data_IF_525449629389
#
_entry.id   IF_525449629389
#
_cell.length_a   1.000
_cell.length_b   1.000
_cell.length_c   1.000
_cell.angle_alpha   90.00
_cell.angle_beta   90.00
_cell.angle_gamma   90.00
#
_symmetry.space_group_name_H-M   'P 1'
#
loop_
_entity.id
_entity.type
_entity.pdbx_description
1 polymer ?
#
# COMPACT_ATOMS: atom_id res chain seq x y z
N UNK A 1 34.22 11.60 -17.26
CA UNK A 1 33.67 10.59 -17.17
C UNK A 1 32.98 10.77 -16.52
N UNK A 2 32.66 11.18 -16.64
CA UNK A 2 31.66 10.45 -16.05
C UNK A 2 31.35 9.88 -15.56
N UNK A 3 31.40 9.25 -15.28
CA UNK A 3 30.79 8.49 -14.70
C UNK A 3 31.25 8.07 -14.00
N UNK A 4 30.85 7.95 -13.45
CA UNK A 4 31.06 7.54 -12.83
C UNK A 4 31.03 7.48 -11.96
N UNK A 5 30.77 6.87 -12.12
CA UNK A 5 30.45 6.03 -11.00
C UNK A 5 29.14 5.30 -10.89
N UNK A 6 29.48 3.85 -10.55
CA UNK A 6 28.16 3.07 -10.32
C UNK A 6 27.75 3.38 -8.92
N UNK A 7 27.77 3.90 -8.02
CA UNK A 7 26.99 4.25 -6.48
C UNK A 7 26.49 5.88 -6.61
N UNK A 8 27.29 6.29 -7.44
CA UNK A 8 26.50 7.51 -7.95
C UNK A 8 25.89 7.96 -8.90
N UNK A 9 25.83 6.58 -9.88
CA UNK A 9 24.48 6.59 -10.56
C UNK A 9 23.28 6.11 -10.21
N UNK A 10 23.67 5.49 -9.38
CA UNK A 10 22.44 4.55 -8.26
C UNK A 10 21.13 5.74 -7.45
N UNK A 11 22.35 6.28 -6.99
CA UNK A 11 21.63 7.72 -6.35
C UNK A 11 20.87 8.48 -7.00
N UNK A 12 22.10 8.93 -7.82
CA UNK A 12 20.89 9.68 -9.19
C UNK A 12 19.77 9.88 -9.64
N UNK A 13 19.61 8.30 -9.88
CA UNK A 13 18.41 7.55 -10.39
C UNK A 13 17.46 7.12 -9.15
N UNK A 14 17.85 7.09 -8.36
CA UNK A 14 16.56 7.06 -7.03
C UNK A 14 16.03 8.54 -6.65
N UNK A 15 17.06 9.81 -6.88
CA UNK A 15 16.96 11.13 -7.36
C UNK A 15 15.82 11.60 -7.74
N UNK A 16 16.37 10.94 -8.93
CA UNK A 16 15.10 11.49 -10.07
C UNK A 16 14.13 11.07 -10.23
N UNK A 17 13.35 9.53 -9.32
CA UNK A 17 12.50 9.13 -9.22
C UNK A 17 11.59 9.95 -8.26
N UNK A 18 12.45 9.93 -7.15
CA UNK A 18 11.80 10.78 -6.16
C UNK A 18 11.50 12.28 -6.64
N UNK A 19 11.77 12.80 -7.67
CA UNK A 19 11.31 14.45 -8.03
C UNK A 19 10.71 14.45 -9.40
N UNK A 20 10.14 13.46 -9.35
CA UNK A 20 9.24 13.58 -10.48
C UNK A 20 7.77 13.78 -10.19
N UNK A 21 6.92 14.23 -11.09
CA UNK A 21 5.42 14.55 -10.67
C UNK A 21 5.06 12.96 -10.32
N UNK A 22 3.51 13.13 -9.49
CA UNK A 22 2.81 12.25 -9.36
C UNK A 22 2.14 11.89 -10.69
N UNK A 23 2.01 12.51 -11.98
CA UNK A 23 1.75 12.06 -12.98
C UNK A 23 2.55 11.23 -13.78
N UNK A 24 3.46 11.73 -13.51
CA UNK A 24 5.12 11.09 -14.50
C UNK A 24 5.05 9.80 -14.22
N UNK A 25 4.99 9.68 -12.22
CA UNK A 25 5.42 8.33 -11.90
C UNK A 25 4.20 7.57 -11.90
N UNK A 26 2.92 7.68 -11.98
CA UNK A 26 1.84 7.55 -12.46
C UNK A 26 1.82 6.55 -13.93
N UNK A 27 2.23 7.68 -15.05
CA UNK A 27 2.63 7.18 -16.29
C UNK A 27 3.75 5.84 -16.12
N UNK A 28 4.79 6.43 -15.54
CA UNK A 28 6.13 5.48 -15.56
C UNK A 28 5.19 3.97 -14.70
N UNK A 29 4.77 4.12 -14.26
CA UNK A 29 4.12 2.70 -13.38
C UNK A 29 3.13 2.16 -14.44
N UNK A 30 2.42 3.05 -15.18
CA UNK A 30 1.48 1.96 -15.77
C UNK A 30 2.29 1.82 -17.33
N UNK A 31 3.65 2.15 -18.02
CA UNK A 31 4.30 1.70 -18.53
C UNK A 31 5.47 0.52 -18.04
N UNK A 32 5.58 -0.04 -17.42
CA UNK A 32 5.82 -1.03 -16.82
C UNK A 32 7.04 -0.55 -15.77
N UNK A 33 7.43 0.47 -15.54
CA UNK A 33 8.33 0.55 -14.41
C UNK A 33 7.71 0.35 -12.80
N UNK A 34 8.10 -0.64 -12.20
CA UNK A 34 7.02 -1.61 -10.94
C UNK A 34 7.94 -0.67 -10.10
N UNK A 35 9.12 -0.21 -10.18
CA UNK A 35 10.01 0.63 -9.04
C UNK A 35 8.91 1.99 -9.22
N UNK A 36 8.37 2.44 -9.63
CA UNK A 36 7.50 3.53 -9.23
C UNK A 36 6.65 3.59 -8.13
N UNK A 37 6.23 2.31 -8.34
CA UNK A 37 5.14 1.74 -7.37
C UNK A 37 5.21 2.17 -5.73
N UNK A 38 6.53 2.08 -5.22
CA UNK A 38 7.11 2.58 -4.03
C UNK A 38 7.01 3.86 -3.46
N UNK A 39 7.63 4.46 -4.86
CA UNK A 39 7.13 6.22 -4.49
C UNK A 39 6.14 6.59 -4.66
N UNK A 40 5.29 6.51 -5.50
CA UNK A 40 3.97 6.42 -5.18
C UNK A 40 3.40 6.07 -3.84
N UNK A 41 2.99 5.17 -3.56
CA UNK A 41 2.68 4.63 -2.08
C UNK A 41 2.93 5.82 -1.09
N UNK A 42 4.58 6.20 -1.00
CA UNK A 42 4.95 6.58 0.00
C UNK A 42 4.44 8.27 -0.08
N UNK A 43 4.00 8.69 -1.58
CA UNK A 43 3.44 9.89 -1.30
C UNK A 43 1.97 10.25 -0.96
N UNK A 44 1.38 8.87 -1.08
CA UNK A 44 -0.26 8.64 -0.44
C UNK A 44 -0.27 8.34 0.87
N UNK A 45 0.66 7.86 1.22
CA UNK A 45 0.94 7.19 2.65
C UNK A 45 -0.05 7.71 3.62
N UNK A 46 0.73 8.63 3.67
CA UNK A 46 -0.45 9.91 5.09
C UNK A 46 -1.97 9.83 4.77
N UNK A 47 -2.15 9.94 3.30
CA UNK A 47 -3.73 10.23 3.25
C UNK A 47 -4.71 8.79 3.22
N UNK A 48 -3.68 7.72 3.10
CA UNK A 48 -3.89 6.07 3.12
C UNK A 48 -4.05 5.89 4.56
N UNK A 49 -3.15 6.39 5.27
CA UNK A 49 -2.86 6.39 6.41
C UNK A 49 -4.27 6.82 7.59
N UNK A 50 -4.53 7.77 7.33
CA UNK A 50 -5.73 8.58 8.13
C UNK A 50 -7.22 7.71 7.49
N UNK A 51 -7.42 7.51 6.46
CA UNK A 51 -8.44 6.98 5.92
C UNK A 51 -8.73 5.32 6.80
N UNK A 52 -7.65 4.81 6.74
CA UNK A 52 -7.51 3.56 7.54
C UNK A 52 -7.94 4.10 8.20
N UNK A 53 -7.13 4.76 9.60
CA UNK A 53 -6.90 5.28 10.92
C UNK A 53 -8.66 5.37 11.45
N UNK A 54 -9.09 6.06 10.37
CA UNK A 54 -10.77 6.64 11.00
C UNK A 54 -11.52 5.41 10.62
N UNK A 55 -11.10 4.24 10.30
CA UNK A 55 -12.16 3.25 9.69
C UNK A 55 -11.64 1.80 10.31
N UNK A 56 -10.71 1.87 11.12
CA UNK A 56 -10.38 0.60 11.76
C UNK A 56 -11.57 0.65 13.10
N UNK A 57 -11.53 -0.88 12.98
CA UNK A 57 -12.87 -1.11 13.97
C UNK A 57 -12.39 -1.47 15.37
N UNK A 58 -12.80 -0.49 16.46
CA UNK A 58 -11.91 0.04 17.27
C UNK A 58 -11.71 -1.29 18.16
N UNK A 59 -12.74 -2.70 18.11
CA UNK A 59 -12.26 -4.43 18.99
C UNK A 59 -11.22 -4.52 18.75
N UNK A 60 -10.54 -4.27 17.26
CA UNK A 60 -8.84 -4.76 17.23
C UNK A 60 -7.94 -3.87 17.42
N UNK A 61 -8.03 -2.93 18.82
CA UNK A 61 -7.08 -2.25 18.83
C UNK A 61 -6.08 -3.29 19.68
N UNK A 62 -4.90 -3.09 19.26
CA UNK A 62 -4.14 -4.25 19.94
C UNK A 62 -3.65 -5.05 18.86
N UNK A 63 -4.69 -5.10 17.98
CA UNK A 63 -3.93 -6.60 16.93
C UNK A 63 -4.05 -5.51 15.53
N UNK A 64 -4.82 -4.69 15.46
CA UNK A 64 -4.53 -4.46 13.95
C UNK A 64 -4.03 -3.17 14.17
N UNK A 65 -3.40 -2.70 13.34
CA UNK A 65 -3.14 -0.63 13.10
C UNK A 65 -2.99 -0.50 11.95
N UNK A 66 -3.61 0.92 11.75
CA UNK A 66 -3.45 1.60 10.14
C UNK A 66 -2.03 1.01 9.49
N UNK A 67 -1.14 1.25 10.14
CA UNK A 67 0.40 0.37 9.52
C UNK A 67 0.36 -0.89 8.93
N UNK A 68 -0.21 -1.80 9.23
CA UNK A 68 -0.59 -3.31 9.26
C UNK A 68 -1.15 -3.15 8.05
N UNK A 69 -2.41 -2.49 7.83
CA UNK A 69 -3.26 -2.28 6.71
C UNK A 69 -2.33 -1.48 5.75
N UNK A 70 -1.58 -0.74 5.77
CA UNK A 70 -0.78 -0.15 5.11
C UNK A 70 0.32 -1.09 4.42
N UNK A 71 0.71 -1.72 5.25
CA UNK A 71 1.78 -3.27 4.61
C UNK A 71 1.40 -3.77 3.84
N UNK A 72 0.12 -4.45 3.86
CA UNK A 72 -0.44 -5.49 3.42
C UNK A 72 -0.98 -5.02 2.28
N UNK A 73 -1.80 -3.69 2.53
CA UNK A 73 -2.38 -2.94 1.61
C UNK A 73 -1.00 -3.10 -0.20
N UNK A 74 -0.10 -2.76 0.14
CA UNK A 74 1.32 -2.05 -0.21
C UNK A 74 1.50 -3.71 -1.31
N UNK A 75 1.95 -4.71 -0.41
CA UNK A 75 2.18 -5.97 -0.90
C UNK A 75 0.72 -6.14 -1.82
N UNK A 76 -0.03 -6.33 -1.52
CA UNK A 76 -1.69 -6.81 -2.96
C UNK A 76 -1.23 -5.68 -3.81
N UNK A 77 -0.55 -4.80 -3.77
CA UNK A 77 -1.15 -3.48 -4.86
C UNK A 77 -0.02 -4.25 -5.59
N UNK A 78 1.07 -4.32 -5.61
CA UNK A 78 2.34 -4.90 -6.35
C UNK A 78 2.35 -6.39 -7.54
N UNK A 79 1.06 -7.42 -6.51
CA UNK A 79 0.35 -8.63 -6.98
C UNK A 79 -0.28 -7.97 -8.32
N UNK A 80 -1.23 -6.90 -8.17
CA UNK A 80 -2.21 -6.62 -9.05
C UNK A 80 -1.90 -5.23 -10.38
N UNK A 81 -0.44 -5.21 -10.29
CA UNK A 81 -0.25 -3.48 -11.09
C UNK A 81 -0.87 -4.42 -12.34
N UNK A 82 -0.94 -5.48 -12.82
CA UNK A 82 -1.36 -6.31 -14.17
C UNK A 82 -2.72 -5.18 -14.51
N UNK A 83 -3.45 -5.31 -13.16
CA UNK A 83 -4.77 -5.10 -13.15
C UNK A 83 -5.20 -3.57 -13.12
N UNK A 84 -3.70 -2.77 -12.50
CA UNK A 84 -3.73 -1.00 -12.79
C UNK A 84 -3.48 -0.90 -14.02
N UNK A 85 -2.56 -1.33 -14.85
CA UNK A 85 -2.43 -1.39 -16.08
C UNK A 85 -3.54 -1.03 -17.11
N UNK A 86 -4.04 -2.17 -17.19
CA UNK A 86 -5.45 -2.78 -18.06
C UNK A 86 -6.81 -1.89 -17.82
N UNK A 87 -6.56 -0.77 -16.43
CA UNK A 87 -7.64 0.00 -16.32
C UNK A 87 -6.92 1.71 -16.09
N UNK A 88 -8.44 2.57 -16.88
CA UNK A 88 -7.72 3.75 -16.67
C UNK A 88 -8.16 4.30 -15.35
N UNK A 89 -8.12 3.64 -14.31
CA UNK A 89 -8.09 4.49 -13.03
C UNK A 89 -7.18 5.29 -12.32
N UNK A 90 -7.16 6.40 -12.11
CA UNK A 90 -5.64 6.76 -11.18
C UNK A 90 -5.70 6.36 -10.50
N UNK A 91 -4.29 6.49 -9.74
CA UNK A 91 -3.51 5.19 -9.36
C UNK A 91 -3.98 6.14 -7.45
N UNK A 92 -4.59 7.22 -7.14
CA UNK A 92 -5.14 7.00 -5.87
C UNK A 92 -6.71 6.34 -5.84
N UNK A 93 -6.87 6.34 -6.83
CA UNK A 93 -8.22 5.71 -6.95
C UNK A 93 -8.24 4.46 -6.59
N UNK A 94 -7.55 3.53 -7.43
CA UNK A 94 -6.99 2.05 -7.34
C UNK A 94 -6.55 2.00 -6.33
N UNK A 95 -5.36 2.35 -5.59
CA UNK A 95 -4.82 2.38 -4.38
C UNK A 95 -5.91 2.22 -3.02
N UNK A 96 -6.52 3.32 -3.12
CA UNK A 96 -7.78 3.41 -1.95
C UNK A 96 -8.72 2.53 -1.99
N UNK A 97 -9.06 1.50 -3.21
CA UNK A 97 -10.06 0.31 -3.46
C UNK A 97 -9.04 -0.75 -2.51
N UNK A 98 -7.87 -1.07 -3.01
CA UNK A 98 -7.26 -2.27 -3.06
C UNK A 98 -6.76 -1.84 -1.10
N UNK A 99 -6.93 -1.00 -0.70
CA UNK A 99 -6.16 -0.46 0.82
C UNK A 99 -7.71 -0.99 1.35
N UNK A 100 -8.83 -0.56 0.84
CA UNK A 100 -10.14 -0.76 1.89
C UNK A 100 -10.66 -2.38 1.67
N UNK A 101 -10.31 -3.01 -0.06
CA UNK A 101 -10.49 -4.16 0.67
C UNK A 101 -9.71 -4.81 1.30
N UNK A 102 -8.58 -5.04 1.14
CA UNK A 102 -7.50 -5.25 2.36
C UNK A 102 -8.00 -5.17 3.71
N UNK A 103 -8.43 -4.16 3.50
CA UNK A 103 -8.90 -3.75 5.74
C UNK A 103 -10.14 -4.41 5.79
N UNK A 104 -10.63 -4.89 4.96
CA UNK A 104 -12.04 -5.43 5.15
C UNK A 104 -11.77 -7.07 5.22
N UNK A 105 -10.73 -7.23 4.75
CA UNK A 105 -10.57 -9.07 4.84
C UNK A 105 -9.69 -9.00 5.90
N UNK A 106 -8.56 -7.58 6.45
CA UNK A 106 -8.05 -8.24 7.82
C UNK A 106 -8.63 -8.28 9.18
N UNK A 107 -10.07 -6.92 8.74
CA UNK A 107 -11.10 -7.24 9.68
C UNK A 107 -12.27 -8.33 10.05
N UNK A 108 -12.26 -9.04 8.89
CA UNK A 108 -12.47 -10.58 8.93
C UNK A 108 -11.60 -11.46 9.61
N UNK A 109 -10.76 -11.54 8.66
CA UNK A 109 -10.09 -12.37 9.95
C UNK A 109 -9.79 -11.99 11.09
N UNK A 110 -9.70 -10.97 11.54
CA UNK A 110 -8.73 -10.69 12.77
C UNK A 110 -10.15 -10.49 13.97
N UNK A 111 -11.51 -10.03 13.49
CA UNK A 111 -12.19 -10.62 14.14
C UNK A 111 -12.79 -11.93 14.44
N UNK A 112 -12.99 -12.58 13.42
CA UNK A 112 -13.14 -14.21 13.27
C UNK A 112 -12.49 -14.54 14.36
N UNK A 113 -11.11 -14.50 14.46
CA UNK A 113 -10.08 -15.29 15.43
C UNK A 113 -10.75 -14.46 17.10
N UNK A 114 -10.21 -13.61 16.71
CA UNK A 114 -11.19 -12.93 18.54
C UNK A 114 -12.47 -13.51 18.78
N UNK A 115 -13.47 -13.58 17.76
CA UNK A 115 -14.80 -14.19 18.31
C UNK A 115 -14.54 -15.32 18.51
N UNK A 116 -13.96 -16.43 18.15
CA UNK A 116 -13.31 -18.25 18.09
C UNK A 116 -12.97 -18.10 19.48
N UNK A 117 -11.73 -17.17 19.60
CA UNK A 117 -11.03 -17.28 21.05
C UNK A 117 -11.98 -16.96 22.23
N UNK A 118 -13.13 -15.85 22.14
CA UNK A 118 -14.25 -15.87 23.24
C UNK A 118 -14.97 -16.97 23.58
N UNK A 119 -15.22 -17.52 22.08
CA UNK A 119 -16.64 -18.65 22.20
C UNK A 119 -15.64 -19.80 23.20
N UNK A 120 -14.47 -20.14 22.98
CA UNK A 120 -13.39 -21.13 23.54
C UNK A 120 -13.57 -20.75 25.13
N UNK A 121 -12.83 -19.22 25.51
CA UNK A 121 -12.98 -18.94 26.96
C UNK A 121 -14.27 -19.09 27.57
N UNK A 122 -15.56 -18.88 27.05
CA UNK A 122 -16.84 -19.29 27.48
C UNK A 122 -17.10 -20.89 27.68
N UNK A 123 -16.53 -21.40 26.62
CA UNK A 123 -16.83 -23.04 26.67
C UNK A 123 -15.96 -23.54 27.59
N UNK A 124 -14.70 -23.22 27.96
CA UNK A 124 -13.57 -23.92 29.17
C UNK A 124 -14.35 -23.56 30.39
#
# INVERSE_FOLDING_TARGET
>A
MRRTVGGAAGARAGAVVMERTDEALEAALRGGEDAALGTLFDRFRERLHRMVHFRLDPRLVGRLDADDVLQESYLEAGKRLAAFRADDKPFLVWIRLITQQTMIDLHRKHLGAKMRSAGREVLA
#
